data_IF_474044422222
#
_entry.id   IF_474044422222
#
_cell.length_a   1.000
_cell.length_b   1.000
_cell.length_c   1.000
_cell.angle_alpha   90.00
_cell.angle_beta   90.00
_cell.angle_gamma   90.00
#
_symmetry.space_group_name_H-M   'P 1'
#
loop_
_entity.id
_entity.type
_entity.pdbx_description
1 polymer ?
#
# COMPACT_ATOMS: atom_id res chain seq x y z
N UNK A 1 -1.72 14.14 34.82
CA UNK A 1 -2.78 13.48 35.32
C UNK A 1 -2.79 11.62 34.83
N UNK A 2 -2.27 11.34 36.13
CA UNK A 2 -2.40 10.06 35.73
C UNK A 2 -3.52 9.41 35.22
N UNK A 3 -3.46 8.98 33.82
CA UNK A 3 -4.51 8.12 33.14
C UNK A 3 -4.34 7.11 32.15
N UNK A 4 -3.44 6.15 32.94
CA UNK A 4 -3.65 4.46 31.93
C UNK A 4 -3.29 4.00 32.94
N UNK A 5 -3.71 2.85 34.15
CA UNK A 5 -3.66 2.02 34.79
C UNK A 5 -3.34 0.68 34.02
N UNK A 6 -2.13 0.19 33.80
CA UNK A 6 -2.08 -1.15 33.76
C UNK A 6 -2.44 -2.41 34.68
N UNK A 7 -3.59 -3.16 34.01
CA UNK A 7 -3.67 -4.28 33.74
C UNK A 7 -3.08 -5.51 33.33
N UNK A 8 -2.20 -5.93 34.22
CA UNK A 8 -1.51 -7.07 33.88
C UNK A 8 -2.66 -8.61 33.21
N UNK A 9 -2.77 -9.15 32.24
CA UNK A 9 -3.23 -9.75 31.80
C UNK A 9 -4.26 -9.60 30.69
N UNK A 10 -4.49 -8.58 30.35
CA UNK A 10 -5.21 -8.05 28.97
C UNK A 10 -4.37 -8.33 27.99
N UNK A 11 -5.04 -9.53 26.37
CA UNK A 11 -4.99 -9.10 25.73
C UNK A 11 -4.82 -7.50 24.78
N UNK A 12 -4.18 -7.05 24.68
CA UNK A 12 -4.18 -5.72 23.97
C UNK A 12 -5.09 -6.14 22.65
N UNK A 13 -5.81 -5.38 22.85
CA UNK A 13 -7.08 -5.80 21.50
C UNK A 13 -6.46 -4.91 20.07
N UNK A 14 -5.85 -5.95 19.60
CA UNK A 14 -5.55 -5.59 18.18
C UNK A 14 -6.58 -4.49 17.83
N UNK A 15 -6.57 -3.40 16.70
CA UNK A 15 -7.17 -2.03 16.42
C UNK A 15 -6.80 -2.93 15.02
N UNK A 16 -6.35 -3.74 14.43
CA UNK A 16 -6.16 -3.96 12.68
C UNK A 16 -7.68 -4.47 12.73
N UNK A 17 -7.69 -4.06 10.99
CA UNK A 17 -8.75 -5.15 10.08
C UNK A 17 -8.74 -6.35 10.47
N UNK A 18 -9.86 -7.30 10.64
CA UNK A 18 -9.86 -8.10 10.35
C UNK A 18 -10.43 -8.79 8.94
N UNK A 19 -9.91 -7.89 7.71
CA UNK A 19 -10.57 -7.98 6.09
C UNK A 19 -9.60 -8.39 5.87
N UNK A 20 -9.68 -10.03 5.02
CA UNK A 20 -8.68 -10.12 4.61
C UNK A 20 -7.97 -9.06 2.93
N UNK A 21 -7.03 -8.83 2.88
CA UNK A 21 -5.96 -8.30 1.33
C UNK A 21 -5.15 -9.38 0.92
N UNK A 22 -4.54 -8.86 0.29
CA UNK A 22 -3.48 -9.10 -0.47
C UNK A 22 -2.74 -7.94 -1.47
N UNK A 23 -1.80 -7.86 -1.56
CA UNK A 23 -0.27 -7.51 -1.27
C UNK A 23 0.45 -7.56 -2.54
N UNK A 24 0.51 -8.74 -2.83
CA UNK A 24 1.40 -9.04 -4.05
C UNK A 24 1.49 -8.19 -4.90
N UNK A 25 0.68 -7.33 -5.11
CA UNK A 25 0.80 -6.61 -6.47
C UNK A 25 0.01 -5.14 -6.49
N UNK A 26 0.16 -4.27 -5.69
CA UNK A 26 -0.62 -2.77 -5.26
C UNK A 26 -0.03 -2.04 -6.26
N UNK A 27 -1.10 -1.77 -7.16
CA UNK A 27 -1.40 -0.54 -7.94
C UNK A 27 -1.51 1.46 -6.77
N UNK A 28 -0.81 1.64 -7.17
CA UNK A 28 -1.21 3.27 -6.56
C UNK A 28 -0.89 4.35 -8.15
N UNK A 29 -2.49 4.37 -8.26
CA UNK A 29 -2.60 5.81 -9.51
C UNK A 29 -3.44 6.61 -9.05
N UNK A 30 -2.95 8.01 -9.70
CA UNK A 30 -3.40 9.16 -9.82
C UNK A 30 -3.59 9.35 -11.38
N UNK A 31 -4.50 11.04 -11.85
CA UNK A 31 -4.25 11.60 -13.10
C UNK A 31 -3.39 11.66 -13.46
N UNK A 32 -2.05 12.12 -12.80
CA UNK A 32 -0.69 12.42 -13.28
C UNK A 32 -0.10 11.15 -13.55
N UNK A 33 -0.06 10.53 -13.56
CA UNK A 33 0.96 9.04 -13.59
C UNK A 33 -0.03 8.25 -14.83
N UNK A 34 -1.06 8.11 -15.22
CA UNK A 34 -1.44 7.57 -16.61
C UNK A 34 -0.86 8.42 -17.52
N UNK A 35 -0.89 7.57 -18.93
CA UNK A 35 -0.49 8.43 -20.22
C UNK A 35 -1.32 9.49 -20.49
N UNK A 36 -0.81 10.71 -21.16
CA UNK A 36 -1.59 11.48 -22.11
C UNK A 36 -2.55 11.05 -22.63
N UNK A 37 -4.20 10.87 -22.54
CA UNK A 37 -5.20 10.66 -23.13
C UNK A 37 -5.94 9.19 -22.58
N UNK A 38 -5.20 8.57 -21.34
CA UNK A 38 -5.45 7.57 -21.26
C UNK A 38 -6.65 7.86 -20.38
N UNK A 39 -7.94 6.52 -19.70
CA UNK A 39 -8.63 6.50 -18.73
C UNK A 39 -8.73 6.14 -17.65
N UNK A 40 -7.99 6.58 -16.11
CA UNK A 40 -7.79 6.46 -14.88
C UNK A 40 -8.37 5.01 -14.49
N UNK A 41 -9.83 5.01 -15.16
CA UNK A 41 -10.73 4.16 -14.72
C UNK A 41 -10.49 2.70 -15.62
N UNK A 42 -9.96 2.66 -16.78
CA UNK A 42 -9.82 1.63 -17.50
C UNK A 42 -8.70 0.95 -17.18
N UNK A 43 -8.08 2.21 -16.54
CA UNK A 43 -6.01 1.75 -16.34
C UNK A 43 -6.08 0.75 -15.33
N UNK A 44 -6.83 1.08 -14.35
CA UNK A 44 -7.19 0.52 -13.03
C UNK A 44 -7.70 -0.72 -12.87
N UNK A 45 -8.68 -1.29 -13.78
CA UNK A 45 -9.50 -2.18 -14.44
C UNK A 45 -8.75 -2.88 -14.81
N UNK A 46 -7.75 -2.51 -16.24
CA UNK A 46 -6.82 -3.46 -16.98
C UNK A 46 -6.16 -4.18 -16.01
N UNK A 47 -5.43 -3.52 -14.83
CA UNK A 47 -4.15 -3.82 -13.71
C UNK A 47 -5.21 -4.36 -13.19
N UNK A 48 -5.92 -4.50 -12.57
CA UNK A 48 -6.89 -5.39 -11.51
C UNK A 48 -6.91 -6.42 -12.05
N UNK A 49 -7.71 -6.85 -13.50
CA UNK A 49 -7.36 -8.25 -14.13
C UNK A 49 -5.69 -8.55 -14.98
N UNK A 50 -5.34 -7.96 -14.20
CA UNK A 50 -3.91 -8.21 -14.64
C UNK A 50 -2.72 -8.65 -14.17
N UNK A 51 -3.78 -8.69 -13.01
CA UNK A 51 -3.30 -9.50 -10.81
C UNK A 51 -2.77 -8.18 -10.19
N UNK A 52 -3.48 -7.23 -10.70
CA UNK A 52 -3.40 -6.11 -9.10
C UNK A 52 -4.18 -6.62 -8.25
N UNK A 53 -4.05 -7.08 -7.19
CA UNK A 53 -4.91 -7.46 -5.88
C UNK A 53 -5.00 -6.30 -5.10
N UNK A 54 -4.40 -4.91 -4.58
CA UNK A 54 -5.02 -4.02 -3.99
C UNK A 54 -4.70 -2.51 -4.89
N UNK A 55 -5.81 -1.82 -5.21
CA UNK A 55 -4.89 -0.18 -5.89
C UNK A 55 -5.65 0.76 -4.94
N UNK A 56 -4.68 1.60 -5.05
CA UNK A 56 -4.41 3.20 -4.37
C UNK A 56 -4.85 4.27 -5.38
N UNK A 57 -6.08 5.01 -4.83
CA UNK A 57 -6.31 6.49 -5.43
C UNK A 57 -5.07 7.31 -4.78
N UNK A 58 -4.60 7.92 -5.31
CA UNK A 58 -3.32 8.73 -4.88
C UNK A 58 -3.54 10.09 -6.14
N UNK A 59 -4.57 11.35 -5.94
CA UNK A 59 -4.86 12.50 -6.47
C UNK A 59 -4.26 13.30 -5.52
N UNK A 60 -2.99 14.32 -5.85
CA UNK A 60 -2.76 15.41 -4.91
C UNK A 60 -3.12 16.54 -5.46
N UNK A 61 -3.99 17.00 -6.23
CA UNK A 61 -4.13 18.24 -6.58
C UNK A 61 -5.97 18.42 -7.07
N UNK A 62 -6.14 17.21 -6.91
CA UNK A 62 -8.05 17.29 -7.19
C UNK A 62 -8.94 17.90 -5.87
N UNK A 63 -9.75 18.69 -6.26
CA UNK A 63 -10.87 18.91 -5.03
C UNK A 63 -11.08 17.74 -4.47
N UNK A 64 -11.76 17.96 -3.44
CA UNK A 64 -12.36 16.78 -2.44
C UNK A 64 -13.61 16.48 -3.54
N UNK A 65 -14.09 17.35 -3.94
CA UNK A 65 -15.39 16.66 -4.65
C UNK A 65 -14.90 15.43 -5.54
N UNK A 66 -13.69 16.03 -6.76
CA UNK A 66 -13.38 15.69 -7.82
C UNK A 66 -12.64 14.07 -7.23
N UNK A 67 -12.14 14.14 -6.10
CA UNK A 67 -11.24 12.82 -5.67
C UNK A 67 -12.40 11.47 -4.96
N UNK A 68 -13.80 12.04 -4.90
CA UNK A 68 -14.87 11.30 -3.96
C UNK A 68 -15.41 10.63 -5.15
N UNK A 69 -15.98 11.72 -6.49
CA UNK A 69 -16.24 11.13 -7.81
C UNK A 69 -15.38 9.84 -7.90
N UNK A 70 -13.87 10.47 -8.49
CA UNK A 70 -13.31 9.01 -9.00
C UNK A 70 -13.07 7.64 -8.25
N UNK A 71 -12.94 7.92 -6.94
CA UNK A 71 -12.82 7.32 -5.60
C UNK A 71 -14.44 6.06 -5.57
N UNK A 72 -15.62 6.89 -6.15
CA UNK A 72 -17.09 6.18 -6.13
C UNK A 72 -16.92 5.25 -7.54
N UNK A 73 -16.69 6.06 -8.44
CA UNK A 73 -16.26 5.14 -9.93
C UNK A 73 -15.29 4.16 -9.77
N UNK A 74 -14.10 3.86 -9.46
CA UNK A 74 -12.94 3.25 -8.92
C UNK A 74 -13.73 1.76 -8.29
N UNK A 75 -14.30 2.38 -6.94
CA UNK A 75 -14.96 1.18 -6.23
C UNK A 75 -15.77 0.58 -6.51
N UNK A 76 -16.64 0.88 -7.29
CA UNK A 76 -18.15 0.05 -8.78
C UNK A 76 -17.40 -0.66 -9.48
N UNK A 77 -16.10 -0.39 -10.31
CA UNK A 77 -15.15 -1.37 -10.85
C UNK A 77 -14.68 -2.25 -10.62
N UNK A 78 -13.92 -1.52 -9.33
CA UNK A 78 -13.03 -2.86 -8.40
C UNK A 78 -13.48 -3.95 -7.39
N UNK A 79 -14.86 -2.96 -7.72
CA UNK A 79 -15.50 -4.30 -6.17
C UNK A 79 -15.76 -5.92 -7.31
N UNK A 80 -16.64 -5.54 -8.23
CA UNK A 80 -16.79 -6.91 -8.94
C UNK A 80 -15.28 -8.14 -8.99
N UNK A 81 -14.13 -7.18 -9.33
CA UNK A 81 -12.86 -8.02 -9.00
C UNK A 81 -12.69 -8.65 -7.99
N UNK A 82 -13.19 -8.13 -6.80
CA UNK A 82 -12.65 -8.51 -5.53
C UNK A 82 -11.57 -7.52 -5.48
N UNK A 83 -11.47 -6.89 -5.80
CA UNK A 83 -10.02 -5.92 -5.49
C UNK A 83 -10.37 -4.29 -4.83
N UNK A 84 -9.40 -4.67 -3.75
CA UNK A 84 -10.19 -3.40 -2.61
C UNK A 84 -9.61 -2.10 -3.11
N UNK A 85 -9.85 -0.83 -2.58
CA UNK A 85 -9.43 0.41 -3.12
C UNK A 85 -9.57 1.06 -1.80
N UNK A 86 -7.92 1.35 -1.60
CA UNK A 86 -7.56 2.23 -1.09
C UNK A 86 -7.25 3.58 -1.41
N UNK A 87 -7.31 4.53 -0.32
CA UNK A 87 -7.29 5.87 -0.73
C UNK A 87 -6.13 6.77 0.02
N UNK A 88 -5.40 7.53 -0.69
CA UNK A 88 -4.22 8.26 0.26
C UNK A 88 -4.82 9.54 0.56
N UNK A 89 -4.30 9.53 1.93
CA UNK A 89 -4.45 10.89 2.81
C UNK A 89 -5.50 10.86 3.51
N UNK A 90 -6.72 10.74 2.76
CA UNK A 90 -7.92 11.79 3.10
C UNK A 90 -8.95 10.81 3.36
N UNK A 91 -9.09 10.57 4.96
CA UNK A 91 -9.99 10.04 5.26
C UNK A 91 -12.01 10.13 5.54
N UNK A 92 -12.02 11.54 4.76
CA UNK A 92 -13.48 11.87 4.74
C UNK A 92 -13.52 11.10 2.93
N UNK A 93 -13.00 11.25 2.29
CA UNK A 93 -12.81 10.92 0.92
C UNK A 93 -13.38 9.14 1.06
N UNK A 94 -12.70 8.29 2.11
CA UNK A 94 -12.76 6.48 2.38
C UNK A 94 -14.20 6.18 3.01
N UNK A 95 -14.51 7.77 3.61
CA UNK A 95 -15.55 7.84 4.28
C UNK A 95 -17.18 8.14 3.27
N UNK A 96 -16.64 9.04 2.49
CA UNK A 96 -17.82 9.47 1.27
C UNK A 96 -17.57 8.49 0.18
N UNK A 97 -16.65 7.86 0.06
CA UNK A 97 -16.91 6.84 -1.51
C UNK A 97 -16.97 5.47 -0.62
N UNK A 98 -16.90 5.11 0.86
CA UNK A 98 -17.36 3.59 0.81
C UNK A 98 -15.94 3.12 0.97
N UNK A 99 -14.90 3.60 0.25
CA UNK A 99 -13.57 2.97 -0.08
C UNK A 99 -12.87 2.29 1.24
N UNK A 100 -12.60 0.93 0.87
CA UNK A 100 -12.00 -0.34 1.25
C UNK A 100 -10.92 -0.16 2.77
N UNK A 101 -10.36 1.11 2.33
CA UNK A 101 -8.94 1.81 3.17
C UNK A 101 -8.40 2.80 2.78
N UNK A 102 -7.71 3.23 4.17
CA UNK A 102 -6.73 4.40 3.95
C UNK A 102 -5.43 4.42 3.96
N UNK A 103 -4.36 4.99 3.04
CA UNK A 103 -2.77 4.97 3.45
C UNK A 103 -2.53 6.27 3.74
N UNK A 104 -1.71 6.44 5.11
CA UNK A 104 -1.18 7.39 5.36
C UNK A 104 0.59 7.88 4.97
N UNK A 105 0.99 8.81 5.01
CA UNK A 105 2.36 8.70 4.88
C UNK A 105 2.66 9.65 6.38
N UNK A 106 4.39 9.72 6.82
CA UNK A 106 4.33 10.38 7.96
C UNK A 106 4.00 11.44 8.00
N UNK A 107 3.78 12.80 7.25
CA UNK A 107 3.51 14.08 7.08
C UNK A 107 2.05 13.92 7.02
N UNK A 108 1.16 13.21 7.19
CA UNK A 108 -0.22 13.09 7.09
C UNK A 108 -0.76 12.80 8.55
N UNK A 109 -2.35 12.52 8.20
CA UNK A 109 -2.93 12.53 9.68
C UNK A 109 -1.99 11.57 10.38
N UNK A 110 -1.74 11.55 11.56
CA UNK A 110 -1.30 10.20 12.66
C UNK A 110 -2.21 9.23 12.57
N UNK A 111 -1.16 8.04 12.92
CA UNK A 111 -1.71 6.35 12.56
C UNK A 111 -3.22 6.59 13.38
N UNK A 112 -3.08 6.75 14.64
CA UNK A 112 -4.03 6.43 15.61
C UNK A 112 -5.41 6.94 15.38
N UNK A 113 -4.88 8.60 15.42
CA UNK A 113 -6.40 9.30 14.20
C UNK A 113 -6.74 8.72 13.01
N UNK A 114 -5.99 8.50 12.24
CA UNK A 114 -6.54 7.88 10.79
C UNK A 114 -7.42 6.78 11.17
N UNK A 115 -6.83 5.47 12.27
CA UNK A 115 -7.75 4.66 12.54
C UNK A 115 -9.01 5.13 13.13
N UNK A 116 -8.75 5.80 13.94
CA UNK A 116 -10.32 6.60 14.80
C UNK A 116 -11.46 6.93 13.76
N UNK A 117 -10.35 7.71 12.91
CA UNK A 117 -11.59 8.39 11.64
C UNK A 117 -12.42 7.38 10.35
N UNK A 118 -11.98 6.55 10.18
CA UNK A 118 -11.93 5.46 9.26
C UNK A 118 -12.84 3.76 9.95
N UNK A 119 -12.17 3.75 11.02
CA UNK A 119 -12.86 2.86 12.39
C UNK A 119 -12.43 1.60 11.92
N UNK A 120 -13.00 0.34 12.39
CA UNK A 120 -11.70 -0.84 12.79
C UNK A 120 -12.17 -1.97 11.79
N UNK A 121 -13.53 -1.66 10.46
CA UNK A 121 -13.96 -2.91 9.67
C UNK A 121 -12.79 -1.71 8.43
N UNK A 122 -12.21 -1.17 8.30
CA UNK A 122 -11.30 -0.52 7.07
C UNK A 122 -9.64 -0.98 7.02
N UNK A 123 -9.28 -0.97 6.03
CA UNK A 123 -7.47 -1.58 5.65
C UNK A 123 -7.00 0.34 5.88
N UNK A 124 -6.19 -0.09 7.03
CA UNK A 124 -5.40 0.92 7.23
C UNK A 124 -3.51 0.06 6.90
N UNK A 125 -3.32 1.40 5.66
CA UNK A 125 -2.00 1.33 5.52
C UNK A 125 -0.92 2.33 6.16
N UNK A 126 0.48 2.92 6.52
CA UNK A 126 0.98 3.73 6.65
C UNK A 126 2.60 3.39 5.99
N UNK A 127 3.50 4.46 5.60
CA UNK A 127 4.32 4.84 5.05
C UNK A 127 5.37 4.60 6.19
N UNK A 128 6.85 4.25 5.74
CA UNK A 128 8.02 3.99 6.09
C UNK A 128 9.32 4.45 5.94
N UNK A 129 10.08 5.02 5.75
CA UNK A 129 10.97 5.37 5.02
C UNK A 129 12.50 5.04 5.91
N UNK A 130 12.48 4.88 7.18
CA UNK A 130 13.42 4.98 8.65
C UNK A 130 12.97 4.15 9.09
N UNK A 131 14.06 3.47 10.50
CA UNK A 131 13.56 2.52 11.15
C UNK A 131 13.02 3.12 12.03
N UNK A 132 13.17 4.23 12.62
CA UNK A 132 12.67 5.04 13.75
C UNK A 132 11.02 5.00 13.35
N UNK A 133 10.77 5.55 12.14
CA UNK A 133 9.56 5.18 11.52
C UNK A 133 8.71 4.06 11.72
N UNK A 134 9.21 3.40 11.40
CA UNK A 134 8.76 2.02 11.43
C UNK A 134 8.26 1.67 12.49
N UNK A 135 9.29 2.13 13.54
CA UNK A 135 9.73 1.38 15.22
C UNK A 135 7.83 2.31 15.77
N UNK A 136 7.88 3.47 15.39
CA UNK A 136 7.00 4.03 15.59
C UNK A 136 5.80 3.66 15.70
N UNK A 137 5.57 3.34 13.99
CA UNK A 137 4.49 3.14 13.83
C UNK A 137 3.88 1.47 14.41
N UNK A 138 5.04 0.28 14.41
CA UNK A 138 4.55 -0.85 14.65
C UNK A 138 3.85 -1.09 16.17
N UNK A 139 4.90 0.11 17.00
CA UNK A 139 4.57 0.12 18.32
C UNK A 139 2.37 0.33 18.77
N UNK A 140 2.55 0.95 17.80
CA UNK A 140 0.72 1.51 17.88
C UNK A 140 -0.07 0.34 17.86
N UNK A 141 0.28 -1.10 16.54
CA UNK A 141 -0.48 -2.22 16.46
C UNK A 141 -1.55 -1.80 16.03
N UNK A 142 -1.87 -0.79 15.46
CA UNK A 142 -3.29 -0.11 14.58
C UNK A 142 -3.23 -0.07 12.86
N UNK A 143 -2.10 -0.37 12.18
CA UNK A 143 -2.27 -0.56 10.98
C UNK A 143 -1.92 -2.27 10.66
N UNK A 144 -2.89 -2.23 9.25
CA UNK A 144 -3.44 -3.36 8.43
C UNK A 144 -1.44 -4.03 7.54
N UNK A 145 -0.73 -2.95 7.60
CA UNK A 145 0.52 -3.75 6.60
C UNK A 145 1.12 -1.71 6.37
N UNK A 146 2.72 -1.87 6.34
CA UNK A 146 3.44 -0.78 6.14
C UNK A 146 4.03 -0.97 4.37
N UNK A 147 3.98 0.17 4.08
CA UNK A 147 5.04 0.31 2.52
C UNK A 147 6.24 1.16 3.10
N UNK A 148 7.03 0.24 2.53
CA UNK A 148 8.45 0.33 3.18
C UNK A 148 9.44 1.36 1.39
N UNK A 149 10.12 1.95 1.93
CA UNK A 149 10.95 2.80 0.79
C UNK A 149 10.73 4.24 0.74
N UNK A 150 11.41 5.00 -0.01
CA UNK A 150 11.97 3.93 -1.93
C UNK A 150 12.42 2.95 -1.67
N UNK A 151 12.62 1.83 -2.25
CA UNK A 151 13.54 0.85 -2.83
C UNK A 151 14.55 1.16 -3.62
N UNK A 152 13.69 1.58 -4.18
CA UNK A 152 14.89 1.90 -5.82
C UNK A 152 14.59 3.47 -6.25
N UNK A 153 15.20 4.63 -6.66
CA UNK A 153 15.59 5.66 -7.35
C UNK A 153 14.01 5.87 -7.70
N UNK A 154 13.38 7.06 -7.86
CA UNK A 154 12.29 7.24 -8.14
C UNK A 154 11.72 8.77 -8.44
N UNK A 155 11.53 9.20 -9.77
CA UNK A 155 10.73 10.59 -9.88
C UNK A 155 9.32 10.37 -10.06
N UNK A 156 8.64 9.36 -9.40
CA UNK A 156 7.07 9.29 -9.25
C UNK A 156 6.68 10.18 -7.87
N UNK A 157 7.31 10.66 -6.85
CA UNK A 157 7.57 11.21 -5.02
C UNK A 157 8.49 12.23 -5.09
N UNK A 158 8.20 12.83 -5.45
CA UNK A 158 9.74 14.46 -5.47
C UNK A 158 10.14 14.37 -4.16
N UNK A 159 9.61 14.15 -3.10
CA UNK A 159 10.30 14.09 -1.74
C UNK A 159 10.50 12.64 -1.13
N UNK A 160 10.46 11.43 -2.13
CA UNK A 160 10.91 10.45 -1.76
C UNK A 160 11.84 9.58 -1.06
N UNK A 161 12.47 10.87 -0.49
CA UNK A 161 14.33 10.62 -0.18
C UNK A 161 15.28 9.69 -1.13
N UNK A 162 16.39 9.56 -0.14
CA UNK A 162 16.72 8.35 -0.71
C UNK A 162 16.65 6.81 -0.84
N UNK A 163 16.76 6.18 -2.01
CA UNK A 163 16.77 4.80 -2.36
C UNK A 163 17.74 4.02 -0.84
N UNK A 164 16.47 3.04 -0.14
CA UNK A 164 17.41 2.31 0.60
C UNK A 164 17.47 0.99 0.02
N UNK A 165 17.41 0.51 -1.12
CA UNK A 165 18.10 -0.92 -1.45
C UNK A 165 16.68 -2.12 -1.00
N UNK A 166 16.96 -3.10 -1.60
CA UNK A 166 16.57 -4.54 -1.19
C UNK A 166 17.11 -4.73 0.23
N UNK A 167 18.54 -4.39 0.42
CA UNK A 167 19.24 -4.49 1.91
C UNK A 167 18.25 -4.05 3.40
N UNK A 168 18.30 -2.57 2.72
CA UNK A 168 17.52 -1.52 3.57
C UNK A 168 16.12 -2.15 4.04
N UNK A 169 15.13 -2.41 2.76
CA UNK A 169 14.38 -3.47 2.90
C UNK A 169 13.78 -4.41 3.83
N UNK A 170 14.89 -5.39 3.78
CA UNK A 170 15.07 -5.96 5.01
C UNK A 170 15.73 -5.76 5.86
N UNK A 171 16.57 -4.71 6.49
CA UNK A 171 16.66 -4.20 7.45
C UNK A 171 15.46 -3.64 8.37
N UNK A 172 14.46 -2.86 7.39
CA UNK A 172 13.26 -2.54 7.96
C UNK A 172 12.13 -3.36 8.27
N UNK A 173 12.40 -4.51 7.69
CA UNK A 173 11.46 -5.58 8.06
C UNK A 173 12.05 -6.66 9.22
N UNK A 174 13.21 -6.94 9.43
CA UNK A 174 13.67 -7.74 10.64
C UNK A 174 13.98 -6.74 11.86
N UNK A 175 13.64 -5.53 11.27
CA UNK A 175 13.36 -4.28 12.66
C UNK A 175 12.16 -4.32 13.63
N UNK A 176 10.84 -4.91 12.92
CA UNK A 176 9.77 -5.33 13.31
C UNK A 176 9.97 -6.22 14.46
N UNK A 177 8.79 -5.66 15.68
CA UNK A 177 8.25 -6.21 16.86
C UNK A 177 7.11 -7.35 16.00
N UNK A 178 5.99 -6.91 15.56
CA UNK A 178 5.34 -7.67 15.21
C UNK A 178 5.10 -8.05 13.71
N UNK A 179 4.21 -8.92 13.38
CA UNK A 179 4.32 -9.68 12.27
C UNK A 179 3.12 -8.81 11.61
N UNK A 180 3.79 -7.60 10.76
CA UNK A 180 2.78 -6.94 9.97
C UNK A 180 3.61 -7.00 8.78
N UNK A 181 2.31 -7.41 7.58
CA UNK A 181 2.65 -7.07 6.23
C UNK A 181 3.27 -6.38 5.52
N UNK A 182 4.56 -6.15 5.21
CA UNK A 182 5.27 -5.16 4.27
C UNK A 182 5.61 -5.30 3.19
N UNK A 183 5.03 -4.19 2.19
CA UNK A 183 5.31 -4.15 1.15
C UNK A 183 6.21 -3.44 0.20
N UNK A 184 7.17 -3.24 -0.47
CA UNK A 184 8.11 -2.41 -1.06
C UNK A 184 7.56 -1.31 -2.05
N UNK A 185 7.80 -0.21 -1.83
CA UNK A 185 7.09 0.71 -3.11
C UNK A 185 8.80 1.59 -3.18
N UNK A 186 8.84 2.69 -4.85
CA UNK A 186 9.82 3.10 -5.40
C UNK A 186 10.23 2.18 -6.29
N UNK A 187 10.24 2.78 -7.78
CA UNK A 187 10.68 2.44 -8.72
C UNK A 187 11.04 1.24 -8.98
N UNK A 188 10.09 0.20 -8.64
CA UNK A 188 9.87 -1.06 -8.83
C UNK A 188 9.18 -1.34 -9.63
N UNK A 189 10.15 -2.49 -10.94
CA UNK A 189 9.37 -2.85 -12.36
C UNK A 189 9.42 -4.55 -12.43
N UNK A 190 9.01 -4.99 -13.01
CA UNK A 190 8.94 -6.67 -13.38
C UNK A 190 10.24 -7.22 -13.17
N UNK A 191 11.66 -6.24 -13.04
CA UNK A 191 12.52 -7.17 -13.64
C UNK A 191 13.14 -6.97 -11.82
N UNK A 192 13.09 -6.16 -11.29
CA UNK A 192 13.27 -6.15 -9.72
C UNK A 192 12.58 -6.52 -8.74
N UNK A 193 11.42 -6.38 -8.71
CA UNK A 193 10.07 -6.99 -7.94
C UNK A 193 10.21 -8.32 -7.36
N UNK A 194 11.12 -9.12 -7.82
CA UNK A 194 11.45 -10.27 -7.00
C UNK A 194 12.67 -10.12 -5.66
N UNK A 195 13.64 -9.42 -6.35
CA UNK A 195 14.33 -8.60 -4.94
C UNK A 195 13.63 -8.19 -3.81
N UNK A 196 12.58 -7.44 -3.96
CA UNK A 196 11.77 -6.84 -2.89
C UNK A 196 11.30 -7.80 -1.83
N UNK A 197 10.65 -9.34 -2.86
CA UNK A 197 10.52 -10.63 -1.73
C UNK A 197 11.52 -11.01 -1.19
N UNK A 198 12.67 -11.27 -1.84
CA UNK A 198 13.54 -12.16 -1.15
C UNK A 198 13.90 -10.92 -0.18
N UNK A 199 14.17 -9.89 -0.10
CA UNK A 199 14.31 -8.75 0.84
C UNK A 199 13.21 -9.61 2.15
N UNK A 200 12.30 -10.34 2.10
CA UNK A 200 10.91 -10.22 3.15
C UNK A 200 9.54 -9.87 2.70
N UNK A 201 9.54 -8.99 1.68
CA UNK A 201 8.25 -8.21 1.46
C UNK A 201 7.56 -8.96 1.42
N UNK A 202 6.08 -8.77 1.25
CA UNK A 202 5.31 -9.89 1.12
C UNK A 202 4.20 -9.20 -0.10
N UNK A 203 4.51 -8.07 -0.43
CA UNK A 203 4.12 -7.87 -2.20
C UNK A 203 4.88 -6.68 -2.90
N UNK A 204 4.75 -5.78 -3.50
CA UNK A 204 5.34 -4.59 -4.47
C UNK A 204 4.45 -3.65 -4.81
N UNK A 205 4.30 -2.55 -4.49
CA UNK A 205 3.35 -1.14 -4.38
C UNK A 205 4.11 -0.76 -5.88
N UNK A 206 3.76 0.02 -6.78
CA UNK A 206 4.12 -0.34 -8.08
C UNK A 206 2.91 1.09 -8.67
N UNK A 207 3.89 2.67 -9.57
CA UNK A 207 3.14 3.24 -10.03
C UNK A 207 3.61 3.48 -11.35
N UNK A 208 4.37 4.17 -11.73
CA UNK A 208 4.64 4.21 -13.46
C UNK A 208 5.22 2.96 -13.99
N UNK A 209 5.25 1.89 -13.52
CA UNK A 209 5.52 0.71 -14.47
C UNK A 209 4.49 0.17 -14.62
N UNK A 210 3.24 0.48 -14.28
CA UNK A 210 1.38 -0.06 -14.40
C UNK A 210 1.19 1.09 -14.90
N UNK A 211 0.69 2.41 -14.31
CA UNK A 211 -0.09 3.19 -14.84
C UNK A 211 0.78 3.91 -16.20
N UNK A 212 1.77 4.24 -16.39
CA UNK A 212 2.20 4.85 -17.49
C UNK A 212 2.48 3.53 -18.50
N UNK A 213 2.25 2.25 -18.41
CA UNK A 213 2.21 1.45 -19.40
C UNK A 213 1.67 1.49 -20.55
N UNK A 214 1.62 1.43 -21.81
CA UNK A 214 1.35 1.12 -22.73
C UNK A 214 0.04 0.27 -22.87
N UNK A 215 0.35 -1.04 -22.45
CA UNK A 215 -0.43 -1.81 -21.93
C UNK A 215 -0.67 -2.36 -20.47
N UNK A 216 -1.65 -1.88 -19.32
CA UNK A 216 -1.41 -1.80 -18.09
C UNK A 216 -1.54 -3.56 -17.51
N UNK A 217 -2.73 -3.98 -18.66
CA UNK A 217 -2.53 -5.32 -17.93
C UNK A 217 -1.83 -6.63 -17.85
N UNK A 218 -0.65 -5.96 -19.47
CA UNK A 218 0.00 -6.69 -19.52
C UNK A 218 1.13 -7.03 -18.20
N UNK A 219 1.47 -5.44 -18.16
CA UNK A 219 2.50 -4.70 -17.06
C UNK A 219 2.31 -5.37 -15.50
N UNK A 220 0.92 -5.25 -15.53
CA UNK A 220 0.39 -6.40 -13.95
C UNK A 220 0.90 -7.19 -13.92
N UNK A 221 0.38 -8.28 -15.04
CA UNK A 221 1.03 -10.09 -14.85
C UNK A 221 2.20 -9.76 -14.77
N UNK A 222 3.31 -9.19 -15.37
CA UNK A 222 4.61 -9.46 -15.81
C UNK A 222 5.11 -9.04 -13.91
N UNK A 223 4.88 -8.32 -13.43
CA UNK A 223 5.09 -8.19 -11.76
C UNK A 223 4.36 -9.13 -11.26
N UNK A 224 3.24 -9.65 -11.84
CA UNK A 224 2.71 -10.59 -10.48
C UNK A 224 3.37 -11.72 -10.63
N UNK A 225 3.96 -12.46 -12.03
CA UNK A 225 4.14 -13.13 -12.19
C UNK A 225 5.61 -13.50 -11.96
N UNK A 226 6.63 -12.32 -11.24
CA UNK A 226 7.77 -12.25 -10.84
C UNK A 226 7.94 -12.07 -9.40
N UNK A 227 6.83 -11.42 -8.74
CA UNK A 227 6.12 -11.79 -7.69
C UNK A 227 6.06 -13.44 -6.92
N UNK A 228 4.70 -13.48 -7.57
CA UNK A 228 4.45 -14.87 -7.53
C UNK A 228 5.80 -16.30 -7.12
N UNK A 229 6.85 -16.02 -8.55
CA UNK A 229 7.76 -16.73 -9.06
C UNK A 229 8.68 -16.65 -6.89
N UNK A 230 8.98 -15.35 -7.34
CA UNK A 230 9.73 -15.30 -5.67
C UNK A 230 9.50 -15.48 -4.74
N UNK A 231 8.09 -15.69 -4.41
CA UNK A 231 7.20 -15.78 -3.20
C UNK A 231 7.38 -17.57 -3.04
N UNK A 232 7.22 -18.35 -4.13
CA UNK A 232 7.14 -19.84 -4.19
C UNK A 232 8.36 -20.57 -3.81
N UNK A 233 9.66 -19.65 -4.27
CA UNK A 233 11.26 -20.00 -4.19
C UNK A 233 11.22 -19.39 -2.63
N UNK A 234 11.12 -18.39 -2.10
CA UNK A 234 11.14 -18.42 -0.82
C UNK A 234 10.31 -19.88 0.28
N UNK A 235 9.29 -20.12 -0.43
CA UNK A 235 8.50 -21.03 0.18
C UNK A 235 9.49 -22.35 0.73
N UNK A 236 10.12 -22.76 -0.65
CA UNK A 236 11.01 -24.08 -0.61
C UNK A 236 12.06 -24.32 0.27
N UNK A 237 12.38 -23.01 0.55
CA UNK A 237 13.68 -22.88 1.26
C UNK A 237 13.63 -22.60 2.52
N UNK A 238 11.93 -23.19 3.29
CA UNK A 238 11.94 -23.14 4.70
C UNK A 238 12.15 -21.60 5.78
N UNK A 239 11.56 -21.80 6.85
CA UNK A 239 11.75 -20.24 7.42
C UNK A 239 13.14 -20.50 8.01
#
# INVERSE_FOLDING_TARGET
>A
MKLFSRHPGGRRRRLRSARPFDLSVYLVIGTADIRSGSDLEAVAVAAARGGARLVQLREKGASLQRTVELARALKRLLQPLGVPLIVNDRPEVVLAADADGLHVGPEDLPVLSARLAIGRHRILGASAGTLDELRAIDELDAVDYLGAGPVYATATKADAGAAIGPEGLWTLKAGMTHDLPVVGIGGITADNAADCIKAGAHGVAVVSAIAGASDPGAAARRIRDAVESAQAARASLGP
#
